data_IF_835804881534
#
_entry.id   IF_835804881534
#
_cell.length_a   1.000
_cell.length_b   1.000
_cell.length_c   1.000
_cell.angle_alpha   90.00
_cell.angle_beta   90.00
_cell.angle_gamma   90.00
#
_symmetry.space_group_name_H-M   'P 1'
#
loop_
_entity.id
_entity.type
_entity.pdbx_description
1 polymer ?
#
# COMPACT_ATOMS: atom_id res chain seq x y z
N UNK A 1 5.59 -6.20 9.95
CA UNK A 1 4.83 -6.16 8.76
C UNK A 1 4.11 -6.75 9.10
N UNK A 2 2.73 -6.46 9.78
CA UNK A 2 1.61 -6.43 9.95
C UNK A 2 0.77 -4.71 10.20
N UNK A 3 0.84 -3.99 8.75
CA UNK A 3 0.16 -2.65 8.63
C UNK A 3 -1.68 -2.89 8.87
N UNK A 4 -1.84 -3.34 10.38
CA UNK A 4 -2.53 -2.68 11.21
C UNK A 4 -2.91 -1.30 11.10
N UNK A 5 -3.88 -0.69 9.80
CA UNK A 5 -4.25 1.12 10.20
C UNK A 5 -4.46 1.02 11.64
N UNK A 6 -3.98 1.31 12.55
CA UNK A 6 -4.83 2.03 13.72
C UNK A 6 -6.16 3.13 13.54
N UNK A 7 -7.17 2.50 13.38
CA UNK A 7 -8.48 2.80 13.27
C UNK A 7 -8.53 3.78 14.63
N UNK A 8 -8.61 4.91 14.28
CA UNK A 8 -8.46 5.99 15.32
C UNK A 8 -10.42 6.75 15.43
N UNK A 9 -10.79 5.72 14.18
CA UNK A 9 -12.38 5.96 14.48
C UNK A 9 -13.27 4.93 16.08
N UNK A 10 -12.50 4.32 16.36
CA UNK A 10 -13.10 3.43 17.29
C UNK A 10 -12.59 3.71 18.94
N UNK A 11 -11.43 4.79 18.60
CA UNK A 11 -11.00 5.36 20.40
C UNK A 11 -12.17 6.56 20.62
N UNK A 12 -13.39 6.46 21.15
CA UNK A 12 -13.89 7.03 22.30
C UNK A 12 -13.57 7.91 23.13
N UNK A 13 -12.52 8.70 22.86
CA UNK A 13 -11.72 9.80 23.11
C UNK A 13 -12.49 10.57 24.82
N UNK A 14 -13.77 10.33 25.15
CA UNK A 14 -14.86 11.05 26.05
C UNK A 14 -14.92 10.45 27.17
N UNK A 15 -14.19 8.52 27.05
CA UNK A 15 -14.26 7.66 28.23
C UNK A 15 -12.68 7.82 28.58
N UNK A 16 -11.31 8.77 28.21
CA UNK A 16 -10.14 8.28 28.72
C UNK A 16 -10.06 9.21 29.61
N UNK A 17 -9.36 8.57 30.71
CA UNK A 17 -8.96 9.28 32.55
C UNK A 17 -8.58 10.92 31.62
N UNK A 18 -9.38 12.06 32.28
CA UNK A 18 -8.89 12.95 32.16
C UNK A 18 -7.48 13.17 32.43
N UNK A 19 -6.41 14.43 32.38
CA UNK A 19 -5.32 14.82 33.11
C UNK A 19 -5.33 14.22 34.56
N UNK A 20 -6.06 15.12 35.15
CA UNK A 20 -6.93 15.13 36.68
C UNK A 20 -7.43 13.74 37.62
N UNK A 21 -7.10 12.85 36.19
CA UNK A 21 -7.83 11.34 36.90
C UNK A 21 -6.77 10.25 36.54
N UNK A 22 -5.46 10.34 36.37
CA UNK A 22 -4.33 9.83 36.23
C UNK A 22 -3.66 10.65 37.75
N UNK A 23 -3.30 9.24 38.49
CA UNK A 23 -2.30 9.04 39.85
C UNK A 23 -0.94 9.87 39.11
N UNK A 24 -0.65 10.94 40.02
CA UNK A 24 0.75 11.44 40.35
C UNK A 24 1.36 10.64 40.35
N UNK A 25 2.65 11.12 39.73
CA UNK A 25 3.30 12.46 39.43
C UNK A 25 3.52 12.12 37.86
N UNK A 26 2.71 13.28 37.06
CA UNK A 26 2.90 14.13 36.14
C UNK A 26 4.47 14.79 36.07
N UNK A 27 5.10 14.11 34.83
CA UNK A 27 6.86 14.65 34.73
C UNK A 27 6.48 16.29 34.05
N UNK A 28 7.42 16.85 34.38
CA UNK A 28 8.00 18.40 33.33
C UNK A 28 8.44 17.78 31.43
N UNK A 29 8.27 18.40 30.59
CA UNK A 29 8.49 17.65 29.19
C UNK A 29 8.48 19.07 28.05
N UNK A 30 10.12 19.61 28.48
CA UNK A 30 10.32 20.62 27.46
C UNK A 30 9.64 20.33 25.94
N UNK A 31 8.92 20.95 25.78
CA UNK A 31 8.05 21.15 24.08
C UNK A 31 8.29 22.52 23.65
N UNK A 32 9.73 22.41 22.71
CA UNK A 32 10.54 23.61 22.02
C UNK A 32 10.32 24.91 22.49
N UNK A 33 11.02 24.74 23.69
CA UNK A 33 11.05 25.68 25.02
C UNK A 33 10.13 25.91 25.84
N UNK A 34 9.13 25.18 25.86
CA UNK A 34 7.78 25.21 26.50
C UNK A 34 7.73 24.41 27.50
N UNK A 35 7.37 24.44 28.34
CA UNK A 35 7.68 23.43 29.76
C UNK A 35 6.28 23.10 29.64
N UNK A 36 5.87 21.60 29.20
CA UNK A 36 4.46 21.25 29.74
C UNK A 36 4.43 20.04 30.60
N UNK A 37 3.51 19.60 30.54
CA UNK A 37 3.03 18.01 31.62
C UNK A 37 2.49 17.14 31.09
N UNK A 38 3.63 16.09 31.19
CA UNK A 38 3.17 14.98 30.60
C UNK A 38 3.19 13.77 31.72
N UNK A 39 1.50 12.79 31.57
CA UNK A 39 1.58 12.24 32.28
C UNK A 39 1.67 10.60 31.38
N UNK A 40 1.97 9.75 31.80
CA UNK A 40 1.70 8.33 31.04
C UNK A 40 0.94 7.38 32.20
N UNK A 41 0.42 6.25 31.95
CA UNK A 41 -0.03 5.38 32.36
C UNK A 41 -0.40 4.55 31.54
N UNK A 42 -0.03 3.17 32.04
CA UNK A 42 -0.44 1.67 31.36
C UNK A 42 -1.60 1.22 31.69
N UNK A 43 -2.18 0.41 30.77
CA UNK A 43 -3.53 -0.21 31.57
C UNK A 43 -3.25 -1.48 31.74
N UNK A 44 -3.40 -1.99 32.60
CA UNK A 44 -3.26 -3.30 33.57
C UNK A 44 -4.32 -4.00 33.00
N UNK A 45 -5.64 -4.29 32.92
CA UNK A 45 -6.56 -4.72 32.70
C UNK A 45 -8.39 -4.23 32.28
N UNK A 46 -9.26 -4.91 31.39
CA UNK A 46 -10.37 -4.45 31.22
C UNK A 46 -10.48 -3.44 29.63
N UNK A 47 -11.97 -3.92 29.00
CA UNK A 47 -12.14 -3.72 27.50
C UNK A 47 -12.59 -1.92 27.99
N UNK A 48 -11.85 -1.44 26.57
CA UNK A 48 -11.77 0.16 26.59
C UNK A 48 -12.74 0.95 26.46
N UNK A 49 -13.74 0.07 26.42
CA UNK A 49 -15.22 0.87 26.14
C UNK A 49 -16.49 0.78 27.50
N UNK A 50 -16.01 0.42 28.82
CA UNK A 50 -16.87 0.36 30.06
C UNK A 50 -16.17 1.04 31.48
N UNK A 51 -15.54 1.64 30.82
CA UNK A 51 -14.83 2.79 32.31
C UNK A 51 -14.47 2.21 33.22
N UNK A 52 -14.00 0.54 33.21
CA UNK A 52 -13.34 -0.02 34.29
C UNK A 52 -12.61 -0.69 34.30
N UNK A 53 -11.81 0.14 33.41
CA UNK A 53 -9.90 0.21 33.21
C UNK A 53 -9.14 0.47 34.06
N UNK A 54 -8.68 -0.37 34.80
CA UNK A 54 -7.42 0.19 35.90
C UNK A 54 -6.15 0.53 35.06
N UNK A 55 -5.52 1.26 35.73
CA UNK A 55 -4.36 2.39 35.15
C UNK A 55 -3.22 2.07 35.96
N UNK A 56 -1.97 1.64 35.73
CA UNK A 56 -0.85 1.96 36.76
C UNK A 56 -0.15 3.15 35.80
N UNK A 57 -0.03 4.04 36.97
CA UNK A 57 1.33 5.39 36.12
C UNK A 57 2.21 4.38 36.28
N UNK A 58 3.27 4.87 35.14
CA UNK A 58 4.59 4.82 34.52
C UNK A 58 5.39 6.37 34.21
N UNK A 59 6.79 6.23 34.45
CA UNK A 59 7.03 7.20 34.11
C UNK A 59 7.79 7.58 32.54
N UNK A 60 7.85 8.39 31.82
CA UNK A 60 8.47 9.19 30.92
C UNK A 60 9.44 7.72 30.50
N UNK A 61 10.44 7.60 31.17
CA UNK A 61 11.13 6.52 30.53
C UNK A 61 11.36 5.65 30.64
N UNK A 62 10.28 4.63 31.23
CA UNK A 62 10.05 3.46 31.49
C UNK A 62 9.10 3.67 29.68
N UNK A 63 8.21 4.58 29.50
CA UNK A 63 7.88 4.10 27.73
C UNK A 63 8.53 4.16 27.11
N UNK A 64 9.69 5.25 27.01
CA UNK A 64 10.99 5.15 26.39
C UNK A 64 11.52 4.29 25.93
N UNK A 65 11.68 3.63 27.05
CA UNK A 65 11.91 2.49 27.32
C UNK A 65 11.64 0.75 26.72
N UNK A 66 10.34 1.14 26.13
CA UNK A 66 9.80 -0.14 25.50
C UNK A 66 9.25 0.02 23.79
N UNK A 67 9.86 1.60 23.98
CA UNK A 67 10.01 1.99 21.96
C UNK A 67 11.14 1.38 21.65
N UNK A 68 10.54 0.73 20.20
CA UNK A 68 11.99 0.76 19.55
C UNK A 68 13.00 1.53 18.89
N UNK A 69 14.30 1.54 18.76
CA UNK A 69 15.03 2.95 18.24
C UNK A 69 14.57 3.65 17.59
N UNK A 70 13.78 3.39 16.32
CA UNK A 70 13.18 3.58 15.62
C UNK A 70 11.72 4.81 15.06
N UNK A 71 11.21 4.26 16.51
CA UNK A 71 10.33 5.46 16.69
C UNK A 71 10.05 6.96 17.11
N UNK A 72 9.56 7.78 16.57
CA UNK A 72 9.40 8.91 16.34
C UNK A 72 9.63 9.42 18.21
N UNK A 73 9.98 10.82 18.41
CA UNK A 73 10.02 11.26 19.44
C UNK A 73 8.43 11.48 19.68
N UNK A 74 7.66 11.56 20.87
CA UNK A 74 6.42 12.50 21.49
C UNK A 74 6.16 13.68 20.63
N UNK A 75 7.21 14.63 20.55
CA UNK A 75 7.36 15.56 19.83
C UNK A 75 7.91 16.23 19.30
N UNK A 76 8.30 17.39 18.23
CA UNK A 76 9.43 17.75 17.24
C UNK A 76 9.41 19.50 17.10
N UNK A 77 10.75 19.94 17.60
CA UNK A 77 10.75 21.01 17.08
C UNK A 77 11.33 21.48 15.66
N UNK A 78 10.28 21.09 14.89
CA UNK A 78 11.10 21.27 13.95
C UNK A 78 10.50 20.06 12.31
N UNK A 79 10.81 19.51 11.67
CA UNK A 79 11.19 18.43 10.85
C UNK A 79 11.46 16.74 11.84
N UNK A 80 10.30 16.05 11.72
CA UNK A 80 10.98 14.75 12.48
C UNK A 80 12.02 13.60 11.69
N UNK A 81 13.03 13.56 12.68
CA UNK A 81 14.29 12.52 11.76
C UNK A 81 13.36 11.61 11.11
N UNK A 82 13.60 11.34 9.80
CA UNK A 82 13.05 10.00 9.23
C UNK A 82 11.38 10.12 8.62
N UNK A 83 10.90 11.58 8.41
CA UNK A 83 9.62 11.86 8.11
C UNK A 83 9.48 11.49 6.77
N UNK A 84 8.69 10.33 5.84
CA UNK A 84 8.16 10.42 5.02
C UNK A 84 8.17 11.45 4.10
N UNK A 85 9.11 11.82 3.07
CA UNK A 85 9.67 12.84 2.46
C UNK A 85 7.98 12.10 1.42
N UNK A 86 7.76 13.34 0.86
CA UNK A 86 6.59 13.76 -0.31
C UNK A 86 8.08 13.27 -1.66
N UNK A 87 9.30 13.93 -1.69
CA UNK A 87 10.15 13.48 -2.57
C UNK A 87 10.55 11.75 -2.74
N UNK A 88 10.44 10.96 -2.87
CA UNK A 88 10.91 9.05 -3.45
C UNK A 88 12.25 10.00 -3.54
N UNK A 89 12.46 9.01 -2.61
CA UNK A 89 14.38 8.68 -2.00
C UNK A 89 14.89 7.26 -1.89
N UNK A 90 15.75 6.77 -2.63
CA UNK A 90 16.33 5.69 -2.57
C UNK A 90 17.80 6.01 -2.77
N UNK A 91 18.62 5.27 -1.46
CA UNK A 91 20.00 5.49 -1.57
C UNK A 91 20.62 4.25 -2.66
N UNK A 92 21.47 5.20 -3.53
CA UNK A 92 22.18 4.63 -4.85
C UNK A 92 21.41 4.24 -5.86
N UNK A 93 19.94 4.42 -5.80
CA UNK A 93 19.36 4.63 -6.82
C UNK A 93 18.69 5.41 -7.29
N UNK A 94 17.94 6.87 -6.52
CA UNK A 94 17.21 7.80 -7.78
C UNK A 94 17.02 8.78 -6.29
N UNK A 95 17.06 10.25 -6.39
CA UNK A 95 16.85 11.11 -5.54
C UNK A 95 16.01 11.88 -5.33
N UNK A 96 14.99 11.36 -6.10
CA UNK A 96 13.36 12.52 -6.32
C UNK A 96 13.91 13.91 -6.70
N UNK A 97 15.12 14.31 -6.59
CA UNK A 97 15.18 15.54 -7.00
C UNK A 97 15.36 15.62 -8.31
N UNK A 98 14.89 16.58 -9.28
CA UNK A 98 15.22 16.83 -10.59
C UNK A 98 16.04 17.71 -11.09
N UNK A 99 17.25 17.12 -11.91
CA UNK A 99 18.24 17.07 -12.16
C UNK A 99 18.86 17.99 -13.14
N UNK A 100 19.92 18.50 -14.02
CA UNK A 100 19.89 18.49 -15.63
C UNK A 100 20.29 16.86 -16.04
N UNK A 101 19.32 16.60 -16.90
CA UNK A 101 19.60 14.99 -17.31
C UNK A 101 18.94 13.95 -16.99
N UNK A 102 18.29 14.38 -15.68
CA UNK A 102 17.41 13.52 -15.39
C UNK A 102 16.13 14.01 -14.76
N UNK A 103 14.99 14.54 -15.53
CA UNK A 103 14.28 15.69 -15.31
C UNK A 103 13.15 15.34 -14.34
N UNK A 104 12.65 14.46 -13.92
CA UNK A 104 12.07 13.65 -12.90
C UNK A 104 12.42 13.17 -11.66
N UNK A 105 13.65 13.23 -11.75
CA UNK A 105 14.38 12.45 -10.29
C UNK A 105 14.48 11.14 -10.04
N UNK A 106 13.87 10.19 -10.84
CA UNK A 106 13.76 8.70 -10.80
C UNK A 106 14.90 8.02 -10.94
N UNK A 107 16.30 8.60 -11.32
CA UNK A 107 17.44 7.98 -11.37
C UNK A 107 17.40 7.47 -12.76
N UNK A 108 17.38 8.01 -13.21
CA UNK A 108 17.09 7.11 -14.68
C UNK A 108 17.50 8.83 -15.84
N UNK A 109 18.50 8.54 -16.94
CA UNK A 109 19.14 9.67 -17.18
C UNK A 109 17.22 9.99 -18.56
N UNK A 110 17.26 10.98 -18.60
CA UNK A 110 15.92 11.97 -19.84
C UNK A 110 16.65 10.40 -20.90
N UNK A 111 17.74 10.44 -21.59
CA UNK A 111 18.05 9.89 -23.03
C UNK A 111 17.50 8.84 -23.08
N UNK A 112 17.42 7.94 -21.97
CA UNK A 112 17.17 6.30 -21.40
C UNK A 112 16.00 6.25 -21.06
N UNK A 113 15.31 7.17 -20.43
CA UNK A 113 14.09 7.20 -19.50
C UNK A 113 12.68 6.78 -20.34
N UNK A 114 11.82 6.21 -20.77
CA UNK A 114 10.37 5.99 -21.39
C UNK A 114 9.65 6.78 -21.09
N UNK A 115 9.85 7.76 -20.02
CA UNK A 115 8.59 9.08 -18.93
C UNK A 115 9.43 10.00 -18.56
N UNK A 116 10.41 10.85 -19.45
CA UNK A 116 11.37 11.79 -19.25
C UNK A 116 10.60 12.81 -18.49
N UNK A 117 9.42 12.95 -17.88
CA UNK A 117 9.04 13.86 -17.25
C UNK A 117 7.79 13.22 -15.93
N UNK A 118 7.99 11.70 -15.56
CA UNK A 118 7.10 10.97 -15.19
C UNK A 118 7.66 10.49 -14.04
N UNK A 119 7.88 10.57 -12.66
CA UNK A 119 8.49 9.60 -12.54
C UNK A 119 8.22 8.13 -12.11
N UNK A 120 9.18 7.01 -12.89
CA UNK A 120 8.99 5.48 -12.77
C UNK A 120 9.67 4.90 -13.12
N UNK A 121 11.01 5.34 -11.67
CA UNK A 121 12.24 4.30 -11.50
C UNK A 121 11.89 2.57 -11.46
N UNK A 122 12.87 2.67 -11.92
CA UNK A 122 12.75 0.67 -11.78
C UNK A 122 12.64 0.26 -10.85
N UNK A 123 11.86 -0.82 -10.24
CA UNK A 123 11.69 -1.16 -9.10
C UNK A 123 12.43 -2.21 -8.90
N UNK A 124 12.65 -3.28 -8.14
CA UNK A 124 13.12 -4.69 -7.94
C UNK A 124 12.07 -5.57 -8.93
N UNK A 125 11.02 -5.84 -9.12
CA UNK A 125 10.51 -6.97 -9.49
C UNK A 125 10.39 -6.32 -11.07
N UNK A 126 10.85 -5.13 -11.58
CA UNK A 126 10.99 -4.80 -12.92
C UNK A 126 12.52 -4.96 -13.72
N UNK A 127 12.92 -5.74 -12.42
CA UNK A 127 14.50 -6.72 -13.61
C UNK A 127 15.61 -5.18 -13.60
N UNK A 128 16.16 -5.55 -14.70
CA UNK A 128 16.80 -3.56 -15.49
C UNK A 128 16.23 -2.58 -16.15
N UNK A 129 14.76 -2.36 -16.38
CA UNK A 129 14.36 -1.77 -17.73
C UNK A 129 12.52 -1.43 -16.92
N UNK A 130 12.14 -0.35 -17.80
CA UNK A 130 11.38 0.61 -17.41
C UNK A 130 9.89 -0.03 -17.46
N UNK A 131 9.24 -0.68 -17.17
CA UNK A 131 8.15 -1.19 -17.59
C UNK A 131 7.07 -0.07 -18.95
N UNK A 132 6.99 -1.31 -19.64
CA UNK A 132 6.61 -0.71 -21.45
C UNK A 132 6.07 -1.85 -22.05
N UNK A 133 4.29 -2.43 -21.66
CA UNK A 133 3.56 -3.68 -22.10
C UNK A 133 3.93 -3.81 -23.35
N UNK A 134 2.97 -2.33 -24.30
CA UNK A 134 3.27 -2.98 -25.53
C UNK A 134 4.19 -2.32 -26.56
N UNK A 135 5.26 -2.14 -26.06
CA UNK A 135 6.76 -2.08 -26.41
C UNK A 135 6.54 -0.45 -27.82
N UNK A 136 5.65 0.80 -27.57
CA UNK A 136 5.54 1.58 -28.33
C UNK A 136 6.27 2.44 -28.27
N UNK A 137 7.07 2.34 -27.00
CA UNK A 137 8.26 3.44 -26.79
C UNK A 137 8.25 4.58 -25.67
N UNK A 138 6.90 4.74 -25.26
CA UNK A 138 6.34 5.21 -23.96
C UNK A 138 5.93 4.08 -22.85
N UNK A 139 6.46 4.77 -21.68
CA UNK A 139 6.54 3.81 -20.24
C UNK A 139 4.96 3.61 -19.91
N UNK A 140 4.65 3.21 -19.49
CA UNK A 140 3.37 2.37 -18.38
C UNK A 140 3.01 3.45 -17.50
N UNK A 141 3.77 4.20 -17.07
CA UNK A 141 3.62 5.68 -16.24
C UNK A 141 3.28 6.77 -17.33
N UNK A 142 3.64 6.69 -18.32
CA UNK A 142 3.10 7.90 -19.04
C UNK A 142 2.49 7.75 -20.04
N UNK A 143 1.70 6.69 -20.65
CA UNK A 143 0.73 6.22 -21.79
C UNK A 143 -0.26 6.20 -21.46
N UNK A 144 -0.80 6.99 -22.23
CA UNK A 144 -2.51 7.12 -22.44
C UNK A 144 -3.15 6.17 -22.22
N UNK A 145 -2.09 4.69 -23.18
CA UNK A 145 -3.11 3.48 -23.47
C UNK A 145 -2.03 2.22 -23.12
N UNK A 146 -1.93 1.68 -22.11
CA UNK A 146 -0.52 0.95 -21.59
C UNK A 146 -0.28 -0.39 -22.20
N UNK A 147 -1.61 -1.03 -23.34
CA UNK A 147 -1.66 -1.92 -23.87
C UNK A 147 -2.03 -2.01 -25.19
N UNK A 148 -2.07 -0.47 -25.90
CA UNK A 148 -2.30 -0.22 -27.26
C UNK A 148 -0.84 0.35 -27.65
N UNK A 149 -0.63 -0.30 -28.76
CA UNK A 149 0.90 0.56 -29.25
C UNK A 149 0.18 1.54 -30.20
N UNK A 150 1.09 2.49 -29.76
CA UNK A 150 0.78 3.78 -30.71
C UNK A 150 -0.08 4.18 -31.30
N UNK A 151 -0.93 4.22 -30.05
CA UNK A 151 -2.69 4.93 -29.99
C UNK A 151 -2.99 5.70 -28.54
N UNK A 152 -3.48 6.74 -28.46
CA UNK A 152 -4.21 7.81 -27.71
C UNK A 152 -5.57 7.00 -27.29
N UNK A 153 -6.37 6.11 -28.61
CA UNK A 153 -7.31 5.15 -28.89
C UNK A 153 -7.35 4.45 -27.72
N UNK A 154 -7.57 3.99 -26.60
CA UNK A 154 -7.30 2.98 -26.31
C UNK A 154 -8.60 1.39 -25.84
N UNK A 155 -7.97 0.25 -26.50
CA UNK A 155 -9.12 -0.46 -26.86
C UNK A 155 -9.62 -0.48 -25.28
N UNK A 156 -11.46 -0.37 -25.38
CA UNK A 156 -12.14 -0.46 -24.44
C UNK A 156 -12.23 -2.25 -23.84
N UNK A 157 -11.91 -2.26 -22.34
CA UNK A 157 -12.25 -3.63 -21.71
C UNK A 157 -13.50 -3.61 -21.86
N UNK A 158 -14.36 -4.66 -22.30
CA UNK A 158 -15.74 -4.85 -21.80
C UNK A 158 -15.56 -5.43 -20.69
N UNK A 159 -16.12 -4.75 -19.29
CA UNK A 159 -16.68 -5.40 -18.47
C UNK A 159 -16.98 -6.90 -18.29
N UNK A 160 -18.22 -6.80 -18.95
CA UNK A 160 -18.68 -7.89 -19.27
C UNK A 160 -18.25 -9.16 -19.68
N UNK A 161 -16.79 -8.83 -20.43
CA UNK A 161 -15.93 -9.79 -20.89
C UNK A 161 -14.19 -9.30 -20.56
N UNK A 162 -14.14 -10.22 -19.37
CA UNK A 162 -12.77 -9.65 -18.61
C UNK A 162 -11.49 -10.11 -19.86
N UNK A 163 -11.67 -11.16 -20.08
CA UNK A 163 -10.49 -11.56 -20.90
C UNK A 163 -10.82 -11.53 -22.49
N UNK A 164 -11.88 -11.18 -23.21
CA UNK A 164 -11.94 -10.60 -24.39
C UNK A 164 -12.14 -11.15 -25.76
N UNK A 165 -12.54 -12.40 -25.35
CA UNK A 165 -12.59 -13.83 -26.15
C UNK A 165 -13.97 -13.55 -26.94
N UNK A 166 -14.67 -13.13 -26.56
CA UNK A 166 -16.05 -13.07 -27.08
C UNK A 166 -17.41 -13.15 -26.13
N UNK A 167 -17.06 -13.85 -25.45
CA UNK A 167 -18.25 -14.74 -24.24
C UNK A 167 -18.58 -13.47 -23.58
N UNK A 168 -19.34 -13.53 -23.22
CA UNK A 168 -19.75 -12.82 -21.34
C UNK A 168 -19.16 -13.34 -20.16
N UNK A 169 -18.55 -12.79 -19.23
CA UNK A 169 -18.45 -13.76 -18.28
C UNK A 169 -19.30 -14.75 -17.23
N UNK A 170 -21.07 -13.99 -17.48
CA UNK A 170 -21.78 -14.94 -16.83
C UNK A 170 -22.18 -16.07 -17.71
N UNK A 171 -21.37 -16.30 -19.50
CA UNK A 171 -21.90 -17.28 -19.83
C UNK A 171 -20.62 -18.05 -20.52
N UNK A 172 -19.43 -17.47 -20.06
CA UNK A 172 -18.12 -18.08 -20.49
C UNK A 172 -17.80 -18.98 -19.57
N UNK A 173 -17.29 -19.83 -20.05
CA UNK A 173 -17.07 -21.50 -18.96
C UNK A 173 -15.65 -21.16 -18.47
N UNK A 174 -14.69 -20.29 -18.89
CA UNK A 174 -13.79 -20.12 -18.58
C UNK A 174 -13.11 -18.54 -18.21
N UNK A 175 -14.36 -17.83 -17.28
CA UNK A 175 -14.05 -15.93 -17.24
C UNK A 175 -12.75 -15.56 -17.43
N UNK A 176 -11.93 -16.18 -17.34
CA UNK A 176 -10.02 -15.64 -16.98
C UNK A 176 -9.46 -16.12 -18.01
N UNK A 177 -9.88 -17.29 -18.80
CA UNK A 177 -8.77 -17.35 -19.81
C UNK A 177 -9.37 -17.89 -21.05
N UNK A 178 -8.89 -16.54 -22.14
CA UNK A 178 -9.40 -16.40 -23.18
C UNK A 178 -9.40 -17.82 -24.12
N UNK A 179 -10.96 -18.55 -24.52
CA UNK A 179 -11.18 -19.89 -24.77
C UNK A 179 -12.25 -19.43 -26.14
N UNK A 180 -12.24 -19.02 -27.34
CA UNK A 180 -13.19 -18.90 -28.46
C UNK A 180 -13.96 -19.87 -28.57
N UNK A 181 -14.23 -21.04 -28.53
CA UNK A 181 -13.85 -21.87 -29.31
C UNK A 181 -14.99 -23.03 -27.92
N UNK A 182 -15.08 -22.14 -26.61
CA UNK A 182 -15.76 -23.25 -25.19
C UNK A 182 -15.65 -24.07 -25.13
N UNK A 183 -14.75 -24.97 -25.27
CA UNK A 183 -14.58 -26.47 -25.26
C UNK A 183 -14.81 -26.71 -23.76
N UNK A 184 -15.68 -27.93 -23.51
CA UNK A 184 -16.20 -28.21 -22.32
C UNK A 184 -15.95 -30.34 -22.41
N UNK A 185 -15.18 -30.56 -22.22
CA UNK A 185 -14.73 -32.36 -22.60
C UNK A 185 -15.58 -33.02 -22.10
N UNK A 186 -15.64 -32.91 -21.13
CA UNK A 186 -16.52 -33.87 -19.81
C UNK A 186 -18.20 -32.97 -19.28
N UNK A 187 -18.25 -31.84 -19.93
CA UNK A 187 -19.41 -31.22 -19.75
C UNK A 187 -20.21 -30.49 -18.31
N UNK A 188 -19.02 -30.49 -17.64
CA UNK A 188 -19.36 -29.97 -16.65
C UNK A 188 -19.25 -28.25 -16.07
N UNK A 189 -19.15 -27.40 -17.41
CA UNK A 189 -19.19 -26.14 -16.92
C UNK A 189 -18.54 -25.35 -16.60
N UNK A 190 -17.01 -26.09 -16.81
CA UNK A 190 -15.96 -25.19 -16.70
C UNK A 190 -15.02 -26.01 -18.03
N UNK A 191 -14.16 -25.10 -18.71
CA UNK A 191 -13.80 -25.00 -19.87
C UNK A 191 -12.58 -25.58 -19.53
N UNK A 192 -12.28 -26.31 -20.93
CA UNK A 192 -11.13 -27.07 -20.90
C UNK A 192 -9.92 -26.88 -20.96
N UNK A 193 -9.48 -25.47 -20.80
CA UNK A 193 -9.06 -24.73 -20.59
C UNK A 193 -8.66 -24.20 -19.18
N UNK A 194 -9.31 -23.60 -18.67
CA UNK A 194 -9.43 -23.70 -17.04
C UNK A 194 -9.30 -24.74 -16.09
N UNK A 195 -9.98 -25.84 -16.19
CA UNK A 195 -10.27 -26.72 -15.89
C UNK A 195 -9.29 -27.57 -15.75
N UNK A 196 -8.84 -28.10 -14.10
CA UNK A 196 -7.81 -29.15 -13.79
C UNK A 196 -7.75 -30.47 -14.02
N UNK A 197 -9.14 -30.60 -14.26
CA UNK A 197 -9.12 -32.11 -14.89
C UNK A 197 -10.14 -32.21 -16.27
N UNK A 198 -9.65 -31.59 -16.83
CA UNK A 198 -10.30 -31.93 -18.41
C UNK A 198 -11.15 -33.04 -18.88
N UNK A 199 -11.16 -33.98 -18.27
CA UNK A 199 -11.55 -35.56 -18.85
C UNK A 199 -12.69 -35.79 -17.48
N UNK A 200 -12.99 -35.49 -16.46
CA UNK A 200 -14.05 -35.80 -15.38
C UNK A 200 -14.50 -34.54 -14.38
N UNK A 201 -15.66 -34.92 -14.39
CA UNK A 201 -16.20 -33.59 -14.53
C UNK A 201 -16.40 -33.42 -12.98
N UNK A 202 -15.93 -32.03 -12.63
CA UNK A 202 -15.33 -31.17 -11.50
C UNK A 202 -15.92 -30.68 -10.62
N UNK A 203 -17.21 -30.27 -11.08
CA UNK A 203 -18.90 -29.26 -11.03
C UNK A 203 -18.16 -28.38 -9.73
N UNK A 204 -17.89 -27.09 -9.82
CA UNK A 204 -17.40 -26.37 -8.18
C UNK A 204 -16.23 -26.52 -7.35
N UNK A 205 -15.16 -26.51 -8.51
CA UNK A 205 -13.77 -26.27 -8.13
C UNK A 205 -13.52 -26.70 -6.42
N UNK A 206 -13.83 -28.09 -6.16
CA UNK A 206 -12.82 -27.95 -4.66
C UNK A 206 -11.84 -29.73 -4.85
N UNK A 207 -11.11 -30.23 -4.72
CA UNK A 207 -9.98 -30.83 -5.30
C UNK A 207 -10.14 -31.84 -5.47
#
# INVERSE_FOLDING_TARGET
>A
LSDRPLDYSKYDHSTWPTAASLPAPCESLDVCGATKKICVAEQLEGPVSSGSSTYTTISLADMRARLEPTSYDLFFCGVPTNEPSCTPFRPGEFTGVPSAGDADGDGIADAVDNCPNVFNAIRPMDGTSQPNVDGDGLGDACDPCPFDADTTACTSVNPDDIDGDGFFNATDNCPSIPNEDQADGDNDGIGDLCDACPAFSNLGGLP
#
